data_IF_353763020410
#
_entry.id   IF_353763020410
#
_cell.length_a   1.000
_cell.length_b   1.000
_cell.length_c   1.000
_cell.angle_alpha   90.00
_cell.angle_beta   90.00
_cell.angle_gamma   90.00
#
_symmetry.space_group_name_H-M   'P 1'
#
loop_
_entity.id
_entity.type
_entity.pdbx_description
1 polymer ?
#
# COMPACT_ATOMS: atom_id res chain seq x y z
N UNK A 1 41.82 -72.68 -2.78
CA UNK A 1 41.94 -71.65 -1.95
C UNK A 1 41.08 -70.51 -3.40
N UNK A 2 39.64 -70.35 -2.96
CA UNK A 2 39.02 -69.37 -3.87
C UNK A 2 38.99 -68.07 -3.76
N UNK A 3 39.61 -67.13 -4.04
CA UNK A 3 40.08 -65.52 -3.86
C UNK A 3 38.27 -65.39 -4.79
N UNK A 4 37.63 -64.24 -4.12
CA UNK A 4 36.40 -63.67 -4.31
C UNK A 4 36.76 -62.51 -4.58
N UNK A 5 36.89 -61.33 -5.54
CA UNK A 5 37.12 -59.68 -5.22
C UNK A 5 35.91 -58.97 -5.30
N UNK A 6 35.82 -58.87 -3.32
CA UNK A 6 34.65 -57.93 -3.02
C UNK A 6 35.19 -56.33 -3.85
N UNK A 7 34.24 -56.37 -4.38
CA UNK A 7 34.05 -54.92 -5.21
C UNK A 7 33.50 -53.57 -4.39
N UNK A 8 33.98 -52.87 -3.70
CA UNK A 8 33.62 -51.65 -3.01
C UNK A 8 32.63 -51.03 -3.83
N UNK A 9 31.20 -51.02 -3.01
CA UNK A 9 30.18 -49.90 -4.24
C UNK A 9 30.66 -48.74 -3.15
N UNK A 10 31.26 -48.12 -4.20
CA UNK A 10 31.48 -46.99 -4.04
C UNK A 10 30.47 -45.67 -4.93
N UNK A 11 30.31 -45.10 -3.85
CA UNK A 11 28.77 -44.16 -4.17
C UNK A 11 29.17 -42.94 -5.21
N UNK A 12 30.42 -42.99 -5.50
CA UNK A 12 30.68 -42.06 -7.00
C UNK A 12 29.33 -42.27 -8.06
N UNK A 13 28.65 -43.56 -8.39
CA UNK A 13 27.51 -43.58 -8.62
C UNK A 13 26.51 -42.86 -8.43
N UNK A 14 25.95 -42.79 -7.45
CA UNK A 14 24.52 -42.02 -6.58
C UNK A 14 25.19 -40.54 -6.77
N UNK A 15 26.41 -40.25 -6.42
CA UNK A 15 26.71 -38.84 -6.36
C UNK A 15 26.42 -38.38 -7.57
N UNK A 16 26.41 -38.80 -8.95
CA UNK A 16 26.64 -38.51 -10.27
C UNK A 16 25.25 -38.05 -10.51
N UNK A 17 24.32 -39.27 -9.85
CA UNK A 17 22.89 -39.36 -10.30
C UNK A 17 22.19 -37.93 -9.63
N UNK A 18 22.55 -37.80 -8.31
CA UNK A 18 22.25 -36.58 -7.97
C UNK A 18 23.00 -35.21 -8.23
N UNK A 19 23.84 -35.23 -8.71
CA UNK A 19 24.69 -33.82 -9.16
C UNK A 19 23.88 -33.79 -10.81
N UNK A 20 23.52 -34.70 -11.30
CA UNK A 20 22.92 -34.51 -12.59
C UNK A 20 21.18 -34.06 -12.16
N UNK A 21 20.82 -34.65 -11.18
CA UNK A 21 19.45 -34.20 -10.78
C UNK A 21 19.06 -32.67 -9.95
N UNK A 22 20.26 -32.37 -9.64
CA UNK A 22 20.13 -31.24 -9.08
C UNK A 22 20.56 -30.28 -10.32
N UNK A 23 21.35 -30.72 -11.40
CA UNK A 23 21.40 -29.84 -12.55
C UNK A 23 20.36 -30.22 -13.50
N UNK A 24 19.21 -30.36 -13.50
CA UNK A 24 18.10 -30.80 -14.23
C UNK A 24 17.32 -29.93 -14.00
N UNK A 25 16.91 -29.80 -12.32
CA UNK A 25 15.95 -28.63 -11.43
C UNK A 25 16.44 -27.30 -11.66
N UNK A 26 18.14 -27.38 -12.01
CA UNK A 26 18.62 -25.65 -12.43
C UNK A 26 18.20 -25.60 -13.34
N UNK A 27 17.98 -26.25 -14.55
CA UNK A 27 17.91 -26.20 -16.05
C UNK A 27 17.02 -26.00 -16.20
N UNK A 28 15.77 -26.85 -15.74
CA UNK A 28 14.33 -26.35 -15.54
C UNK A 28 13.90 -24.89 -15.15
N UNK A 29 14.24 -24.45 -13.83
CA UNK A 29 14.15 -23.29 -13.35
C UNK A 29 14.92 -21.83 -14.34
N UNK A 30 16.11 -22.12 -15.09
CA UNK A 30 16.29 -21.34 -15.54
C UNK A 30 15.67 -21.28 -17.24
N UNK A 31 15.31 -22.34 -17.64
CA UNK A 31 14.21 -22.43 -18.47
C UNK A 31 12.64 -21.69 -18.29
N UNK A 32 12.37 -21.86 -17.06
CA UNK A 32 10.99 -21.27 -16.72
C UNK A 32 11.18 -19.62 -16.64
N UNK A 33 12.39 -19.07 -15.54
CA UNK A 33 12.49 -18.06 -15.38
C UNK A 33 12.20 -16.67 -16.55
N UNK A 34 12.42 -17.09 -17.62
CA UNK A 34 11.60 -16.21 -18.63
C UNK A 34 10.69 -15.53 -19.15
N UNK A 35 9.51 -17.07 -18.83
CA UNK A 35 8.24 -16.89 -19.05
C UNK A 35 7.44 -16.49 -17.71
N UNK A 36 8.29 -16.31 -16.28
CA UNK A 36 7.49 -15.80 -15.35
C UNK A 36 7.85 -14.25 -15.34
N UNK A 37 8.59 -13.53 -16.39
CA UNK A 37 8.77 -12.36 -16.22
C UNK A 37 7.88 -11.55 -16.54
N UNK A 38 6.96 -11.44 -15.26
CA UNK A 38 5.59 -10.26 -15.56
C UNK A 38 6.53 -8.82 -16.30
N UNK A 39 6.21 -8.56 -17.45
CA UNK A 39 6.47 -7.86 -18.00
C UNK A 39 5.98 -6.47 -17.57
N UNK A 40 7.28 -5.52 -17.10
CA UNK A 40 7.26 -4.04 -16.57
C UNK A 40 6.86 -3.56 -17.75
N UNK A 41 5.99 -3.44 -18.14
CA UNK A 41 5.00 -2.05 -19.32
C UNK A 41 5.62 -1.25 -18.34
N UNK A 42 6.80 -0.05 -18.58
CA UNK A 42 6.36 1.00 -17.74
C UNK A 42 4.93 2.16 -18.02
N UNK A 43 4.05 1.45 -17.43
CA UNK A 43 2.88 2.81 -17.85
C UNK A 43 3.15 3.80 -18.02
N UNK A 44 3.34 4.73 -19.04
CA UNK A 44 3.60 6.74 -18.82
C UNK A 44 2.35 6.60 -17.85
N UNK A 45 3.13 6.93 -16.41
CA UNK A 45 2.15 7.42 -15.43
C UNK A 45 1.88 8.85 -15.30
N UNK A 46 0.74 9.49 -15.21
CA UNK A 46 0.47 11.23 -15.38
C UNK A 46 1.52 11.42 -14.49
N UNK A 47 1.54 13.10 -14.76
CA UNK A 47 2.34 14.04 -13.74
C UNK A 47 1.79 14.05 -12.79
N UNK A 48 0.29 13.76 -12.09
CA UNK A 48 -0.19 13.65 -10.94
C UNK A 48 -0.50 12.18 -9.97
N UNK A 49 0.19 11.06 -10.57
CA UNK A 49 0.23 10.00 -10.60
C UNK A 49 1.57 9.53 -9.46
N UNK A 50 1.99 8.85 -8.91
CA UNK A 50 2.85 8.05 -8.18
C UNK A 50 2.95 6.81 -7.93
N UNK A 51 3.79 6.20 -8.16
CA UNK A 51 3.85 4.36 -8.45
C UNK A 51 4.02 4.04 -6.65
N UNK A 52 2.93 3.39 -6.05
CA UNK A 52 3.41 2.80 -4.61
C UNK A 52 4.83 2.75 -5.05
N UNK A 53 5.68 1.76 -5.90
CA UNK A 53 7.35 1.49 -5.87
C UNK A 53 8.00 2.35 -5.70
N UNK A 54 7.67 3.46 -5.98
CA UNK A 54 8.64 4.81 -6.21
C UNK A 54 8.49 5.30 -4.94
N UNK A 55 7.75 5.07 -3.92
CA UNK A 55 7.56 5.68 -2.20
C UNK A 55 8.30 5.02 -1.57
N UNK A 56 8.94 5.74 -0.62
CA UNK A 56 10.06 5.87 0.39
C UNK A 56 9.08 4.25 1.74
N UNK A 57 10.08 3.85 2.12
CA UNK A 57 9.44 3.20 3.25
C UNK A 57 8.46 3.63 4.01
N UNK A 58 8.53 5.02 4.80
CA UNK A 58 7.94 5.77 5.94
C UNK A 58 6.90 5.80 5.17
N UNK A 59 6.14 6.34 4.45
CA UNK A 59 4.72 7.06 3.50
C UNK A 59 4.67 5.70 3.07
N UNK A 60 5.01 4.44 2.27
CA UNK A 60 4.65 2.90 2.17
C UNK A 60 4.00 2.32 3.20
N UNK A 61 4.48 2.29 4.54
CA UNK A 61 3.63 2.02 5.79
C UNK A 61 2.59 2.69 6.49
N UNK A 62 2.35 3.92 6.06
CA UNK A 62 1.74 4.92 6.29
C UNK A 62 0.23 4.37 5.50
N UNK A 63 0.62 3.73 3.84
CA UNK A 63 -0.22 3.99 3.32
C UNK A 63 -1.07 2.28 2.96
N UNK A 64 -0.30 1.31 3.97
CA UNK A 64 -0.84 0.00 4.50
C UNK A 64 -1.74 0.14 5.38
N UNK A 65 -1.85 0.57 5.82
CA UNK A 65 -2.39 1.51 7.61
C UNK A 65 -3.63 1.77 6.77
N UNK A 66 -3.63 2.95 5.69
CA UNK A 66 -4.80 3.52 5.48
C UNK A 66 -6.08 2.68 4.30
N UNK A 67 -4.91 2.14 3.79
CA UNK A 67 -5.74 0.68 3.32
C UNK A 67 -6.54 -0.30 3.71
N UNK A 68 -5.88 -0.28 4.67
CA UNK A 68 -6.93 -1.43 6.12
C UNK A 68 -7.60 -0.42 6.60
N UNK A 69 -7.85 0.52 7.02
CA UNK A 69 -8.68 1.79 7.88
C UNK A 69 -9.73 2.18 6.61
N UNK A 70 -9.29 1.60 5.06
CA UNK A 70 -10.55 1.96 4.08
C UNK A 70 -11.51 0.87 4.20
N UNK A 71 -10.69 -0.41 4.16
CA UNK A 71 -11.88 -1.06 4.55
C UNK A 71 -12.88 -1.76 5.79
N UNK A 72 -12.35 -1.24 7.10
CA UNK A 72 -13.18 -1.10 8.02
C UNK A 72 -13.95 0.17 8.30
N UNK A 73 -13.46 1.83 7.41
CA UNK A 73 -14.43 2.32 7.25
C UNK A 73 -15.75 2.09 6.44
N UNK A 74 -15.58 1.60 5.17
CA UNK A 74 -16.39 1.21 3.96
C UNK A 74 -16.63 -0.01 4.98
N UNK A 75 -16.66 -1.22 5.87
CA UNK A 75 -17.51 -2.29 6.26
C UNK A 75 -18.83 -1.47 7.44
N UNK A 76 -18.05 -0.23 7.93
CA UNK A 76 -18.92 0.31 9.18
C UNK A 76 -20.57 1.18 8.90
N UNK A 77 -19.74 1.84 7.48
CA UNK A 77 -20.64 2.44 5.84
C UNK A 77 -22.00 1.89 5.88
N UNK A 78 -20.99 0.75 5.37
CA UNK A 78 -21.99 -0.41 4.64
C UNK A 78 -22.95 -1.26 5.84
N UNK A 79 -22.46 -1.23 7.24
CA UNK A 79 -23.77 -1.77 8.30
C UNK A 79 -24.57 -1.13 8.72
N UNK A 80 -24.17 0.12 8.68
CA UNK A 80 -25.03 2.13 8.98
C UNK A 80 -25.94 1.99 8.19
N UNK A 81 -25.71 1.86 7.36
CA UNK A 81 -26.55 2.38 5.59
C UNK A 81 -27.97 2.48 6.25
N UNK A 82 -28.61 0.92 6.71
CA UNK A 82 -29.91 1.08 6.91
C UNK A 82 -30.54 1.71 8.08
N UNK A 83 -29.22 2.69 8.85
CA UNK A 83 -29.91 3.42 9.98
C UNK A 83 -29.60 4.72 9.77
N UNK A 84 -28.91 4.91 9.15
CA UNK A 84 -27.79 6.49 8.97
C UNK A 84 -26.88 6.22 7.76
N UNK A 85 -26.86 7.37 6.64
CA UNK A 85 -26.11 7.41 5.58
C UNK A 85 -24.94 8.40 6.32
N UNK A 86 -24.06 7.96 7.59
CA UNK A 86 -23.19 9.34 7.97
C UNK A 86 -21.72 7.64 8.15
N UNK A 87 -20.72 8.94 7.17
CA UNK A 87 -19.63 8.40 7.43
C UNK A 87 -19.07 8.14 8.23
N UNK A 88 -18.04 7.27 9.37
CA UNK A 88 -17.81 7.34 10.57
C UNK A 88 -16.57 8.57 10.86
N UNK A 89 -17.22 9.28 11.51
CA UNK A 89 -15.98 10.68 12.25
C UNK A 89 -14.58 9.72 12.72
N UNK A 90 -13.58 10.65 12.95
CA UNK A 90 -12.18 10.34 13.15
C UNK A 90 -12.58 9.89 14.71
N UNK A 91 -12.81 10.69 15.28
CA UNK A 91 -13.26 10.09 17.02
C UNK A 91 -14.02 9.05 16.88
N UNK A 92 -14.83 8.24 16.23
CA UNK A 92 -15.24 6.99 16.49
C UNK A 92 -13.92 6.37 15.69
N UNK A 93 -13.36 6.39 14.76
CA UNK A 93 -12.24 5.61 14.56
C UNK A 93 -11.35 5.31 15.34
N UNK A 94 -10.79 6.71 15.80
CA UNK A 94 -9.94 5.91 17.20
C UNK A 94 -10.29 5.72 18.62
N UNK A 95 -11.92 5.44 18.79
CA UNK A 95 -12.72 4.91 19.64
C UNK A 95 -12.35 3.65 19.46
N UNK A 96 -12.09 3.22 18.30
CA UNK A 96 -12.13 1.64 17.82
C UNK A 96 -10.83 1.25 17.15
N UNK A 97 -9.98 1.85 18.26
CA UNK A 97 -8.44 1.76 17.85
C UNK A 97 -8.18 1.38 16.66
N UNK A 98 -8.60 2.28 15.60
CA UNK A 98 -8.33 2.27 13.51
C UNK A 98 -7.29 3.09 13.77
N UNK A 99 -6.39 2.15 13.59
CA UNK A 99 -4.85 3.13 13.18
C UNK A 99 -5.25 3.42 11.51
N UNK A 100 -4.61 5.07 11.16
CA UNK A 100 -3.76 5.92 11.65
C UNK A 100 -4.61 6.65 12.57
N UNK A 101 -5.61 6.72 12.67
CA UNK A 101 -6.75 7.46 13.60
C UNK A 101 -6.13 7.46 15.48
N UNK A 102 -5.87 6.08 16.19
CA UNK A 102 -5.29 6.42 17.09
C UNK A 102 -4.46 6.80 17.33
N UNK A 103 -4.30 7.44 18.49
CA UNK A 103 -2.73 8.36 18.61
C UNK A 103 -1.84 6.93 19.63
N UNK A 104 -1.10 6.04 18.92
CA UNK A 104 -0.81 4.60 18.74
C UNK A 104 0.53 5.25 19.22
N UNK A 105 1.84 3.76 18.68
CA UNK A 105 2.84 4.17 18.85
C UNK A 105 3.57 4.42 16.95
N UNK A 106 2.49 3.56 16.21
CA UNK A 106 2.36 3.83 14.83
C UNK A 106 2.03 5.51 14.51
N UNK A 107 1.19 5.78 15.04
CA UNK A 107 0.82 7.27 14.72
C UNK A 107 1.90 8.39 15.52
N UNK A 108 3.06 7.70 16.41
CA UNK A 108 4.20 8.22 16.67
C UNK A 108 5.58 8.26 15.38
N UNK A 109 5.35 6.91 15.25
CA UNK A 109 6.53 6.62 13.49
C UNK A 109 6.21 7.12 12.87
N UNK A 110 4.90 7.43 12.27
CA UNK A 110 4.01 8.17 11.39
C UNK A 110 3.96 9.53 10.86
N UNK A 111 4.88 9.95 12.09
CA UNK A 111 4.94 11.23 12.35
C UNK A 111 3.66 12.04 12.56
N UNK A 112 2.99 12.26 13.72
CA UNK A 112 2.18 12.38 14.39
C UNK A 112 1.10 13.27 13.20
N UNK A 113 0.37 12.42 12.47
CA UNK A 113 -0.70 13.36 11.60
C UNK A 113 -1.56 13.37 12.45
N UNK A 114 -2.54 14.72 12.90
CA UNK A 114 -3.81 15.30 12.69
C UNK A 114 -4.82 14.83 11.59
N UNK A 115 -5.69 14.29 11.89
CA UNK A 115 -6.71 13.58 10.99
C UNK A 115 -7.80 14.12 10.92
N UNK A 116 -8.68 14.72 10.18
CA UNK A 116 -9.91 15.30 9.89
C UNK A 116 -10.57 14.70 8.99
N UNK A 117 -11.97 14.34 9.05
CA UNK A 117 -13.45 14.30 8.04
C UNK A 117 -13.31 15.72 7.28
N UNK A 118 -12.88 15.76 6.17
CA UNK A 118 -13.24 16.77 5.13
C UNK A 118 -13.81 16.87 4.16
N UNK A 119 -14.83 15.99 4.14
CA UNK A 119 -16.08 15.40 3.12
C UNK A 119 -16.17 13.84 3.76
N UNK A 120 -17.56 13.62 3.00
CA UNK A 120 -18.23 13.07 3.22
C UNK A 120 -17.35 11.35 2.66
N UNK A 121 -16.76 10.92 3.80
CA UNK A 121 -15.79 9.36 3.27
C UNK A 121 -14.62 9.88 2.76
N UNK A 122 -14.29 11.14 3.05
CA UNK A 122 -12.65 11.58 2.67
C UNK A 122 -12.06 12.58 3.77
N UNK A 123 -10.93 11.80 4.39
CA UNK A 123 -9.77 12.17 5.44
C UNK A 123 -9.05 12.81 4.76
N UNK A 124 -8.27 13.70 5.31
CA UNK A 124 -7.43 14.42 5.38
C UNK A 124 -6.23 14.12 6.45
N UNK A 125 -4.66 13.58 6.32
CA UNK A 125 -4.22 13.52 7.61
C UNK A 125 -3.21 14.69 7.29
N UNK A 126 -2.85 15.91 8.33
CA UNK A 126 -1.46 16.92 7.94
C UNK A 126 -1.01 16.54 9.19
N UNK A 127 0.58 16.62 8.82
CA UNK A 127 1.72 16.25 10.08
C UNK A 127 1.85 17.45 11.32
N UNK A 128 1.80 17.14 12.36
CA UNK A 128 1.76 18.14 13.92
C UNK A 128 3.02 18.69 13.44
N UNK A 129 3.27 19.77 12.77
CA UNK A 129 4.68 20.28 12.51
C UNK A 129 5.68 20.80 13.64
N UNK A 130 6.49 19.61 13.25
CA UNK A 130 7.52 19.88 14.24
C UNK A 130 9.07 20.13 12.93
N UNK A 131 9.82 21.12 13.75
CA UNK A 131 10.99 20.94 12.99
C UNK A 131 11.70 19.84 12.98
N UNK A 132 11.97 19.47 11.20
CA UNK A 132 12.63 18.38 10.88
C UNK A 132 11.88 17.10 10.69
N UNK A 133 10.63 16.96 10.69
CA UNK A 133 9.73 16.19 10.44
C UNK A 133 9.54 16.19 9.09
N UNK A 134 8.71 14.99 8.31
CA UNK A 134 8.50 14.77 6.75
C UNK A 134 7.04 15.70 6.89
N UNK A 135 7.20 16.87 6.30
CA UNK A 135 6.00 17.53 5.97
C UNK A 135 4.87 16.70 4.81
N UNK A 136 5.12 15.27 4.90
CA UNK A 136 3.91 14.58 4.28
C UNK A 136 2.33 14.88 4.69
N UNK A 137 1.77 15.11 3.59
CA UNK A 137 0.09 15.11 3.82
C UNK A 137 -0.73 14.05 3.13
N UNK A 138 -1.49 13.08 3.53
CA UNK A 138 -2.33 12.31 3.44
C UNK A 138 -3.33 12.69 2.95
N UNK A 139 -4.24 12.21 1.94
CA UNK A 139 -5.88 12.27 1.89
C UNK A 139 -6.39 11.09 1.69
N UNK A 140 -7.42 9.96 2.37
CA UNK A 140 -7.77 9.12 2.17
C UNK A 140 -9.51 8.83 1.86
N UNK A 141 -9.52 8.94 0.64
CA UNK A 141 -10.88 8.76 -0.11
C UNK A 141 -11.75 7.20 0.05
N UNK A 142 -12.34 7.61 0.75
CA UNK A 142 -13.21 6.35 1.19
C UNK A 142 -15.02 5.88 0.40
N UNK A 143 -14.60 6.38 -0.38
CA UNK A 143 -16.08 6.65 -1.01
C UNK A 143 -16.55 5.64 -2.19
N UNK A 144 -15.22 5.15 -2.88
CA UNK A 144 -15.47 4.05 -3.34
C UNK A 144 -15.41 2.59 -3.01
N UNK A 145 -15.41 1.50 -3.55
CA UNK A 145 -15.01 0.43 -3.30
C UNK A 145 -13.54 -0.47 -3.26
N UNK A 146 -12.84 1.02 -4.09
CA UNK A 146 -11.25 0.45 -4.73
C UNK A 146 -11.06 1.92 -3.14
N UNK A 147 -9.96 1.85 -2.60
CA UNK A 147 -9.11 2.65 -1.86
C UNK A 147 -8.55 3.56 -3.19
N UNK A 148 -9.14 4.92 -2.65
CA UNK A 148 -8.13 6.36 -3.46
C UNK A 148 -7.31 6.96 -2.41
N UNK A 149 -5.97 7.11 -2.49
CA UNK A 149 -5.13 7.77 -2.20
C UNK A 149 -4.04 8.80 -2.71
N UNK A 150 -4.73 10.06 -1.84
CA UNK A 150 -3.45 11.27 -2.70
C UNK A 150 -2.33 11.49 -1.34
N UNK A 151 -1.71 11.97 -1.96
CA UNK A 151 -0.22 12.14 -1.25
C UNK A 151 0.11 13.88 -1.68
N UNK A 152 0.90 14.33 -0.86
CA UNK A 152 1.44 15.59 -1.11
C UNK A 152 2.77 15.42 -0.56
N UNK A 153 3.91 14.78 -0.81
CA UNK A 153 4.99 14.88 -0.62
C UNK A 153 6.09 15.78 0.02
N UNK A 154 6.12 17.40 -0.42
CA UNK A 154 6.37 18.44 -0.18
C UNK A 154 5.61 19.14 0.69
N UNK A 155 4.19 19.23 1.16
CA UNK A 155 3.34 19.67 1.97
C UNK A 155 3.33 20.96 1.51
N UNK A 156 2.92 21.21 -0.44
CA UNK A 156 2.50 22.54 -0.65
C UNK A 156 1.11 22.55 -1.56
N UNK A 157 0.69 21.51 -1.05
CA UNK A 157 -0.90 21.01 -2.17
C UNK A 157 -1.38 22.16 -0.80
N UNK A 158 -2.60 22.57 -1.85
CA UNK A 158 -3.72 23.28 -0.57
C UNK A 158 -4.38 22.21 0.32
N UNK A 159 -4.65 22.54 1.51
CA UNK A 159 -5.74 21.52 2.11
C UNK A 159 -7.19 21.79 1.67
N UNK A 160 -7.77 20.67 0.91
CA UNK A 160 -8.48 20.35 1.22
C UNK A 160 -10.00 20.97 2.03
N UNK A 161 -9.90 20.73 3.50
CA UNK A 161 -10.71 21.43 4.47
C UNK A 161 -10.69 22.79 4.36
N UNK A 162 -9.97 23.63 3.93
CA UNK A 162 -9.41 24.97 3.64
C UNK A 162 -11.06 25.37 2.35
N UNK A 163 -10.84 24.25 1.33
CA UNK A 163 -11.35 24.46 -0.07
C UNK A 163 -12.37 23.69 -0.14
N UNK A 164 -13.28 23.20 0.77
CA UNK A 164 -14.75 22.38 -0.06
C UNK A 164 -15.32 22.08 1.66
N UNK A 165 -16.74 22.48 1.70
CA UNK A 165 -17.76 22.17 2.79
C UNK A 165 -17.72 20.64 2.69
N UNK A 166 -18.02 20.17 4.21
CA UNK A 166 -17.78 18.85 4.27
C UNK A 166 -19.00 18.22 3.42
N UNK A 167 -20.10 18.53 3.40
CA UNK A 167 -21.35 17.95 2.31
C UNK A 167 -20.83 18.01 0.81
N UNK A 168 -19.78 18.18 0.57
CA UNK A 168 -19.72 18.74 -0.95
C UNK A 168 -19.09 17.58 -1.76
N UNK A 169 -18.95 17.09 -2.83
CA UNK A 169 -19.05 16.23 -3.47
C UNK A 169 -17.59 16.81 -4.68
N UNK A 170 -16.38 15.91 -3.59
CA UNK A 170 -14.73 16.45 -3.76
C UNK A 170 -14.40 15.65 -5.27
N UNK A 171 -14.15 16.24 -6.70
CA UNK A 171 -13.91 15.63 -7.90
C UNK A 171 -12.15 15.48 -7.90
N UNK A 172 -11.72 14.92 -8.08
CA UNK A 172 -10.21 14.05 -8.48
C UNK A 172 -9.53 15.38 -9.23
N UNK A 173 -10.24 16.40 -10.43
CA UNK A 173 -9.89 17.50 -10.93
C UNK A 173 -9.00 18.57 -9.55
N UNK A 174 -10.12 18.60 -8.84
CA UNK A 174 -9.89 19.90 -7.77
C UNK A 174 -7.94 19.47 -6.97
N UNK A 175 -8.28 18.07 -7.17
CA UNK A 175 -6.89 17.25 -5.89
C UNK A 175 -5.71 17.43 -7.17
N UNK A 176 -6.27 17.23 -8.37
CA UNK A 176 -4.99 17.27 -9.13
C UNK A 176 -3.94 19.22 -9.14
N UNK A 177 -5.24 19.76 -9.12
CA UNK A 177 -5.56 21.30 -9.44
C UNK A 177 -4.60 21.89 -8.26
N UNK A 178 -5.04 21.44 -6.75
CA UNK A 178 -4.67 21.94 -5.88
C UNK A 178 -3.25 21.27 -5.30
N UNK A 179 -2.64 20.79 -6.56
CA UNK A 179 -1.26 19.78 -6.24
C UNK A 179 -1.21 18.44 -5.16
N UNK A 180 -2.12 17.55 -5.48
CA UNK A 180 -2.12 16.17 -4.96
C UNK A 180 -2.00 15.43 -6.08
N UNK A 181 -1.38 14.13 -5.31
CA UNK A 181 -0.69 13.42 -6.39
C UNK A 181 -1.25 12.04 -5.63
N UNK A 182 -2.28 11.34 -6.86
CA UNK A 182 -2.71 10.39 -6.39
C UNK A 182 -1.41 8.46 -6.15
N UNK A 183 -1.87 8.08 -5.32
CA UNK A 183 -1.30 7.16 -5.40
C UNK A 183 -2.07 5.49 -6.43
N UNK A 184 -1.18 4.83 -7.56
CA UNK A 184 -1.53 4.05 -7.97
C UNK A 184 -1.00 2.87 -7.65
N UNK A 185 -2.01 1.26 -7.78
CA UNK A 185 -1.49 0.67 -7.04
C UNK A 185 -1.79 -0.55 -8.66
N UNK A 186 -0.03 -1.26 -8.17
CA UNK A 186 0.04 -2.52 -10.18
C UNK A 186 -1.76 -3.30 -9.73
N UNK A 187 -2.33 -3.64 -8.81
CA UNK A 187 -3.51 -4.09 -9.49
C UNK A 187 -4.43 -3.41 -9.70
N UNK A 188 -4.86 -2.07 -9.97
CA UNK A 188 -5.75 -1.04 -10.75
C UNK A 188 -5.53 -0.82 -12.05
N UNK A 189 -4.83 -1.68 -12.61
CA UNK A 189 -4.60 -2.06 -14.13
C UNK A 189 -4.99 -3.53 -14.65
N UNK A 190 -6.07 -4.33 -13.78
CA UNK A 190 -6.78 -5.25 -14.84
C UNK A 190 -7.75 -4.98 -14.67
#
# INVERSE_FOLDING_TARGET
>A
MIIQPVISENGRKEGKWIAFLCALILLIGALLLPYNQTSYKKQSLAKHQIEISALTTKPLAMIAELKLAHEEIRYQYQAQLNTSEQWPSVAQLASQWIAPFVKDKSWLHHGKQQWQLVANGIYQGVPLSSNGEPKTRYLLNSQHSQVEIWLDLKGDARLLAEQVDRSAIVQSRLLIESGWQQVVFESDER
#
